data_IF_827178082955
#
_entry.id   IF_827178082955
#
_cell.length_a   1.000
_cell.length_b   1.000
_cell.length_c   1.000
_cell.angle_alpha   90.00
_cell.angle_beta   90.00
_cell.angle_gamma   90.00
#
_symmetry.space_group_name_H-M   'P 1'
#
loop_
_entity.id
_entity.type
_entity.pdbx_description
1 polymer ?
#
# COMPACT_ATOMS: atom_id res chain seq x y z
N UNK A 1 -4.16 -5.28 3.14
CA UNK A 1 -4.17 -4.21 2.41
C UNK A 1 -4.27 -3.18 3.33
N UNK A 2 -3.96 -1.85 3.31
CA UNK A 2 -3.80 -0.90 3.90
C UNK A 2 -4.52 0.31 3.49
N UNK A 3 -5.37 0.87 4.37
CA UNK A 3 -6.00 2.33 3.16
C UNK A 3 -5.79 2.89 2.54
N UNK A 4 -5.57 3.99 1.70
CA UNK A 4 -4.96 5.00 0.61
C UNK A 4 -4.83 6.06 1.84
N UNK A 5 -5.33 6.37 2.42
CA UNK A 5 -5.33 7.31 3.36
C UNK A 5 -3.83 6.92 4.62
N UNK A 6 -3.29 6.22 4.47
CA UNK A 6 -2.01 5.74 5.44
C UNK A 6 -0.85 6.69 4.93
N UNK A 7 -0.20 7.01 3.39
CA UNK A 7 0.48 7.57 2.93
C UNK A 7 0.34 8.75 3.30
N UNK A 8 -1.29 9.17 3.09
CA UNK A 8 -1.10 11.16 3.11
C UNK A 8 -1.19 10.97 4.80
N UNK A 9 -1.43 10.58 5.59
CA UNK A 9 -0.94 10.45 7.25
C UNK A 9 0.66 10.66 7.20
N UNK A 10 1.22 9.87 6.56
CA UNK A 10 2.86 9.82 7.23
C UNK A 10 3.33 10.72 6.07
N UNK A 11 2.90 11.77 5.26
CA UNK A 11 3.09 12.57 4.52
C UNK A 11 3.41 13.91 5.12
N UNK A 12 1.79 13.61 5.68
CA UNK A 12 1.37 14.93 6.48
C UNK A 12 2.05 15.25 7.55
N UNK A 13 2.76 14.28 8.11
CA UNK A 13 3.15 14.48 9.84
C UNK A 13 4.70 14.48 9.38
N UNK A 14 5.25 13.82 8.04
CA UNK A 14 6.63 14.19 7.26
C UNK A 14 6.82 15.85 7.24
N UNK A 15 6.55 16.22 6.25
CA UNK A 15 6.33 17.96 5.87
C UNK A 15 5.81 18.38 7.26
N UNK A 16 5.41 18.11 7.85
CA UNK A 16 5.18 19.48 9.46
C UNK A 16 6.93 18.99 10.26
N UNK A 17 7.18 18.17 10.34
CA UNK A 17 8.31 17.84 11.04
C UNK A 17 9.79 18.52 10.31
N UNK A 18 9.41 18.06 8.91
CA UNK A 18 11.05 17.92 8.07
C UNK A 18 11.53 19.19 6.96
N UNK A 19 9.94 19.11 6.98
CA UNK A 19 10.19 20.47 5.73
C UNK A 19 9.64 22.01 5.93
N UNK A 20 9.07 21.70 7.62
CA UNK A 20 8.62 23.18 7.94
C UNK A 20 10.50 24.00 8.28
N UNK A 21 10.81 24.74 7.30
CA UNK A 21 11.84 25.60 7.31
C UNK A 21 11.73 26.87 8.78
N UNK A 22 12.50 27.07 9.32
CA UNK A 22 12.62 27.62 10.45
C UNK A 22 11.60 26.91 11.84
N UNK A 23 12.21 26.26 12.28
CA UNK A 23 11.62 26.36 13.86
C UNK A 23 12.07 26.87 14.98
N UNK A 24 12.98 27.95 14.55
CA UNK A 24 13.63 29.16 15.15
C UNK A 24 12.78 29.78 14.82
N UNK A 25 11.90 30.13 14.17
CA UNK A 25 11.16 31.64 14.04
C UNK A 25 9.14 31.39 14.44
N UNK A 26 8.93 30.45 14.32
CA UNK A 26 7.57 30.16 14.80
C UNK A 26 6.89 30.04 16.24
N UNK A 27 6.09 30.78 16.28
CA UNK A 27 5.72 30.70 17.80
C UNK A 27 5.37 29.59 18.88
N UNK A 28 5.34 29.69 19.97
CA UNK A 28 5.29 28.81 20.95
C UNK A 28 3.87 28.42 20.79
N UNK A 29 3.05 28.83 20.22
CA UNK A 29 1.43 28.69 19.96
C UNK A 29 1.49 28.24 18.29
N UNK A 30 2.15 28.52 17.74
CA UNK A 30 2.05 27.25 16.22
C UNK A 30 2.98 26.36 15.63
N UNK A 31 3.62 26.15 16.98
CA UNK A 31 4.14 24.93 17.83
C UNK A 31 3.31 23.60 18.56
N UNK A 32 2.84 24.58 19.33
CA UNK A 32 1.25 23.55 19.74
C UNK A 32 0.45 23.47 19.13
N UNK A 33 0.21 23.88 18.29
CA UNK A 33 -1.03 23.84 16.93
C UNK A 33 -0.57 22.89 15.88
N UNK A 34 0.32 22.91 15.54
CA UNK A 34 0.82 22.10 14.88
C UNK A 34 1.57 20.87 15.12
N UNK A 35 1.85 20.47 16.59
CA UNK A 35 1.81 19.22 17.41
C UNK A 35 0.62 18.83 17.64
N UNK A 36 -0.28 19.61 18.06
CA UNK A 36 -1.72 18.74 17.73
C UNK A 36 -2.13 18.22 16.23
N UNK A 37 -1.90 18.97 15.68
CA UNK A 37 -2.68 18.44 14.20
C UNK A 37 -1.68 17.19 13.67
N UNK A 38 -0.64 17.32 14.05
CA UNK A 38 0.56 15.95 13.52
C UNK A 38 0.18 14.86 14.56
N UNK A 39 -0.42 15.16 15.79
CA UNK A 39 -0.81 13.80 16.78
C UNK A 39 -2.24 13.07 16.45
N UNK A 40 -2.82 13.94 15.30
CA UNK A 40 -4.24 13.15 14.74
C UNK A 40 -3.76 12.26 14.37
N UNK A 41 -2.49 12.63 13.08
CA UNK A 41 -2.49 11.66 12.16
C UNK A 41 -1.14 10.24 12.69
N UNK A 42 -0.66 10.90 13.53
CA UNK A 42 0.24 9.60 14.32
C UNK A 42 -0.62 8.56 14.87
N UNK A 43 -1.68 9.18 15.56
CA UNK A 43 -2.71 8.47 16.11
C UNK A 43 -3.34 7.39 15.07
N UNK A 44 -3.57 7.74 14.02
CA UNK A 44 -4.57 6.72 12.78
C UNK A 44 -2.89 6.11 11.93
N UNK A 45 -2.05 6.16 12.24
CA UNK A 45 -1.06 5.52 11.60
C UNK A 45 -0.64 4.26 12.66
N UNK A 46 -0.84 4.72 13.81
CA UNK A 46 -0.92 3.67 14.90
C UNK A 46 -1.76 2.67 14.93
N UNK A 47 -3.13 3.30 14.58
CA UNK A 47 -4.46 2.33 14.74
C UNK A 47 -4.14 1.59 13.77
N UNK A 48 -3.80 1.87 12.09
CA UNK A 48 -3.86 1.40 11.05
C UNK A 48 -3.14 -0.07 11.07
N UNK A 49 -2.17 0.09 11.98
CA UNK A 49 -0.75 -0.69 12.31
C UNK A 49 -1.26 -2.01 12.92
N UNK A 50 -2.17 -1.72 14.00
CA UNK A 50 -2.16 -1.89 15.16
C UNK A 50 -4.15 -3.01 14.69
N UNK A 51 -4.43 -2.45 13.38
CA UNK A 51 -5.74 -2.74 13.12
C UNK A 51 -6.79 -2.43 13.61
N UNK A 52 -6.59 -1.18 14.25
CA UNK A 52 -8.08 -1.28 14.66
C UNK A 52 -8.92 -0.25 14.33
N UNK A 53 -8.46 0.86 12.52
CA UNK A 53 -8.77 1.74 12.10
C UNK A 53 -10.32 0.76 10.57
N UNK A 54 -9.04 0.08 10.24
CA UNK A 54 -9.96 -1.13 9.03
C UNK A 54 -10.76 -1.68 10.18
N UNK A 55 -12.06 -2.09 9.89
CA UNK A 55 -12.84 -3.40 10.67
C UNK A 55 -12.16 -5.15 10.19
N UNK A 56 -11.30 -5.14 8.86
CA UNK A 56 -11.41 -6.54 8.75
C UNK A 56 -9.72 -6.11 8.05
N UNK A 57 -8.84 -5.38 8.82
CA UNK A 57 -7.62 -5.60 8.93
C UNK A 57 -7.23 -5.96 9.73
N UNK A 58 -5.97 -6.64 9.67
CA UNK A 58 -5.57 -7.72 10.83
C UNK A 58 -4.37 -6.79 11.15
N UNK A 59 -4.07 -6.79 12.26
CA UNK A 59 -2.77 -6.00 13.01
C UNK A 59 -1.79 -6.31 11.99
N UNK A 60 -0.10 -5.97 12.00
CA UNK A 60 0.37 -5.69 11.55
C UNK A 60 1.43 -6.83 11.60
N UNK A 61 1.68 -7.40 12.85
CA UNK A 61 2.30 -8.17 13.42
C UNK A 61 1.73 -9.81 13.02
N UNK A 62 1.09 -9.78 12.45
CA UNK A 62 0.25 -10.90 12.09
C UNK A 62 0.43 -11.50 10.72
N UNK A 63 0.65 -10.23 9.89
CA UNK A 63 0.69 -10.99 8.62
C UNK A 63 2.25 -10.51 7.91
N UNK A 64 2.56 -11.21 7.20
CA UNK A 64 4.05 -11.15 6.32
C UNK A 64 4.09 -9.91 5.39
N UNK A 65 3.00 -9.69 4.81
CA UNK A 65 3.36 -8.94 3.86
C UNK A 65 2.09 -7.54 4.03
N UNK A 66 2.10 -5.94 3.54
CA UNK A 66 1.13 -5.27 3.87
C UNK A 66 1.33 -4.25 2.51
N UNK A 67 0.23 -4.55 1.60
CA UNK A 67 -0.03 -4.00 0.51
C UNK A 67 -0.70 -2.15 0.70
N UNK A 68 0.31 -1.68 0.38
CA UNK A 68 -0.21 0.09 -0.01
C UNK A 68 0.22 0.56 -0.72
N UNK A 69 -1.14 1.46 -1.50
CA UNK A 69 -1.13 2.25 -2.87
C UNK A 69 -0.73 2.77 -2.59
N UNK A 70 0.51 3.46 -3.50
CA UNK A 70 0.66 5.09 -3.05
C UNK A 70 0.59 5.85 -4.32
N UNK A 71 -0.04 6.96 -3.87
CA UNK A 71 0.19 8.43 -5.40
C UNK A 71 1.49 8.96 -5.21
N UNK A 72 2.17 8.52 -5.81
CA UNK A 72 3.26 9.64 -6.63
C UNK A 72 3.07 10.81 -6.72
N UNK A 73 2.97 11.83 -6.33
CA UNK A 73 2.40 13.47 -6.69
C UNK A 73 3.04 13.97 -8.26
N UNK A 74 2.36 15.09 -8.30
CA UNK A 74 2.75 16.16 -9.38
C UNK A 74 2.37 15.04 -10.78
N UNK A 75 2.19 13.80 -10.89
CA UNK A 75 2.30 12.75 -12.12
C UNK A 75 0.37 12.32 -12.38
N UNK A 76 -0.39 12.35 -10.91
CA UNK A 76 -1.31 11.69 -10.24
C UNK A 76 -0.75 9.93 -10.97
N UNK A 77 0.08 9.65 -10.57
CA UNK A 77 0.47 8.49 -10.68
C UNK A 77 0.78 7.18 -9.79
N UNK A 78 0.06 6.02 -9.94
CA UNK A 78 0.10 4.94 -8.27
C UNK A 78 0.76 4.14 -8.84
N UNK A 79 1.22 3.69 -7.88
CA UNK A 79 2.24 2.42 -7.33
C UNK A 79 1.94 1.74 -5.73
N UNK A 80 1.95 0.42 -6.31
CA UNK A 80 1.84 -0.43 -4.91
C UNK A 80 3.41 -0.49 -4.48
N UNK A 81 3.33 -0.31 -3.40
CA UNK A 81 3.99 -0.46 -2.16
C UNK A 81 3.90 -1.90 -1.35
N UNK A 82 4.67 -3.07 -1.39
CA UNK A 82 4.24 -3.83 -0.59
C UNK A 82 5.66 -4.22 0.01
N UNK A 83 5.61 -3.92 1.54
CA UNK A 83 6.45 -3.83 2.77
C UNK A 83 6.26 -5.01 3.48
N UNK A 84 7.45 -5.93 2.67
CA UNK A 84 7.83 -6.95 3.47
C UNK A 84 8.35 -6.77 4.59
N UNK A 85 7.17 -7.51 5.68
CA UNK A 85 8.41 -6.55 7.27
C UNK A 85 9.12 -7.62 7.84
N UNK A 86 9.22 -8.94 7.35
CA UNK A 86 10.28 -9.57 7.88
C UNK A 86 11.76 -9.39 7.85
N UNK A 87 11.66 -8.87 6.43
CA UNK A 87 12.92 -8.53 5.97
C UNK A 87 13.62 -6.88 5.71
N UNK A 88 12.46 -6.09 6.06
CA UNK A 88 12.24 -5.12 5.79
C UNK A 88 12.61 -3.86 4.78
N UNK A 89 11.90 -5.23 3.76
CA UNK A 89 12.12 -4.63 2.23
C UNK A 89 10.85 -3.71 1.65
N UNK A 90 10.86 -3.03 1.28
CA UNK A 90 9.69 -2.29 0.56
C UNK A 90 9.46 -2.29 -0.96
N UNK A 91 8.99 -3.43 -1.49
CA UNK A 91 8.93 -3.51 -2.93
C UNK A 91 8.49 -2.73 -4.05
N UNK A 92 8.44 -2.28 -4.93
CA UNK A 92 7.71 -0.97 -5.43
C UNK A 92 7.16 -1.57 -6.58
N UNK A 93 6.00 -1.82 -6.65
CA UNK A 93 5.34 -1.99 -8.33
C UNK A 93 4.57 -0.79 -8.84
N UNK A 94 5.26 -0.99 -9.93
CA UNK A 94 5.18 0.13 -11.09
C UNK A 94 4.96 -0.03 -12.20
N UNK A 95 4.12 -0.01 -13.20
CA UNK A 95 3.21 -0.20 -14.09
C UNK A 95 3.60 0.86 -15.08
N UNK A 96 4.15 1.99 -15.19
CA UNK A 96 4.78 3.07 -16.10
C UNK A 96 5.75 2.49 -16.59
N UNK A 97 6.09 1.92 -17.83
CA UNK A 97 6.58 2.10 -18.25
C UNK A 97 8.02 2.80 -18.39
N UNK A 98 8.97 2.37 -18.29
CA UNK A 98 10.46 3.00 -18.13
C UNK A 98 11.83 2.49 -18.42
N UNK A 99 12.88 2.80 -18.85
CA UNK A 99 14.12 1.94 -18.94
C UNK A 99 14.77 2.16 -17.67
N UNK A 100 16.04 1.33 -17.01
CA UNK A 100 17.14 1.24 -16.71
C UNK A 100 16.89 2.90 -15.69
N UNK A 101 17.16 2.24 -14.44
CA UNK A 101 17.05 3.09 -12.66
C UNK A 101 16.12 4.36 -12.68
N UNK A 102 14.83 3.96 -12.82
CA UNK A 102 13.74 4.39 -12.22
C UNK A 102 13.84 5.34 -10.99
N UNK A 103 14.09 6.49 -10.62
CA UNK A 103 14.36 7.18 -9.40
C UNK A 103 13.50 6.72 -8.18
N UNK A 104 13.54 6.13 -6.97
CA UNK A 104 12.59 5.90 -6.33
C UNK A 104 11.48 7.20 -5.56
N UNK A 105 10.34 7.06 -5.82
CA UNK A 105 9.32 8.28 -5.31
C UNK A 105 9.57 9.20 -4.21
N UNK A 106 9.22 10.26 -4.47
CA UNK A 106 9.77 10.67 -2.97
C UNK A 106 8.57 10.39 -1.62
N UNK A 107 7.19 9.80 -2.27
CA UNK A 107 6.32 9.20 -0.95
C UNK A 107 7.04 8.11 -0.68
N UNK A 108 7.62 7.21 -1.43
CA UNK A 108 8.35 5.88 -1.18
C UNK A 108 9.43 6.32 -0.19
N UNK A 109 10.27 7.08 -0.36
CA UNK A 109 11.40 7.56 0.62
C UNK A 109 11.12 7.94 1.51
N UNK A 110 9.94 8.49 1.86
CA UNK A 110 9.37 8.97 3.18
C UNK A 110 8.91 8.09 3.91
N UNK A 111 7.90 7.44 3.26
CA UNK A 111 7.44 5.92 3.78
C UNK A 111 8.48 4.90 4.07
N UNK A 112 9.28 4.36 3.48
CA UNK A 112 10.96 3.81 3.98
C UNK A 112 11.44 4.73 5.21
N UNK A 113 11.43 5.73 5.24
CA UNK A 113 12.18 6.47 6.38
C UNK A 113 11.40 6.60 7.60
N UNK A 114 9.98 6.65 7.42
CA UNK A 114 8.92 6.82 8.71
C UNK A 114 7.97 5.78 9.39
N UNK A 115 8.59 4.97 8.26
CA UNK A 115 7.87 3.21 8.99
C UNK A 115 8.25 2.87 9.77
N UNK A 116 10.04 2.38 10.29
CA UNK A 116 10.21 2.14 11.64
C UNK A 116 9.91 2.84 12.53
N UNK A 117 9.94 3.79 12.54
CA UNK A 117 9.65 4.73 14.29
C UNK A 117 7.51 4.50 14.04
N UNK A 118 7.06 4.12 13.54
CA UNK A 118 6.00 4.06 13.48
C UNK A 118 5.01 2.21 14.20
N UNK A 119 6.23 1.56 13.80
CA UNK A 119 6.82 0.50 14.35
C UNK A 119 6.91 -0.02 15.58
N UNK A 120 7.74 0.76 16.13
CA UNK A 120 8.17 0.77 17.35
C UNK A 120 7.09 1.40 18.34
N UNK A 121 6.86 2.57 17.82
CA UNK A 121 5.64 3.84 19.03
C UNK A 121 4.62 2.68 19.11
N UNK A 122 3.97 2.14 17.78
CA UNK A 122 2.95 1.04 17.80
C UNK A 122 3.05 -0.15 18.86
N UNK A 123 4.43 -0.52 19.11
CA UNK A 123 4.80 -1.79 20.33
C UNK A 123 4.44 -2.66 19.37
N UNK A 124 4.86 -2.59 17.45
CA UNK A 124 4.57 -3.75 16.79
C UNK A 124 5.63 -5.08 17.41
N UNK A 125 7.30 -4.83 17.87
CA UNK A 125 8.16 -5.76 18.27
C UNK A 125 8.05 -6.43 19.66
N UNK A 126 6.86 -5.72 20.13
CA UNK A 126 6.64 -6.76 21.85
C UNK A 126 5.62 -7.87 21.34
N UNK A 127 5.48 -7.94 19.56
CA UNK A 127 4.23 -8.77 19.54
C UNK A 127 4.69 -9.89 18.61
N UNK A 128 4.95 -11.24 19.18
CA UNK A 128 5.63 -12.29 18.95
C UNK A 128 4.47 -13.34 18.48
N UNK A 129 3.04 -13.08 18.92
CA UNK A 129 1.95 -14.57 18.67
C UNK A 129 2.06 -15.08 17.25
N UNK A 130 2.87 -14.21 16.10
CA UNK A 130 2.98 -15.06 14.72
C UNK A 130 4.86 -15.38 14.22
N UNK A 131 5.42 -14.14 14.66
CA UNK A 131 6.72 -14.05 14.22
C UNK A 131 7.23 -13.26 14.82
N UNK A 132 8.67 -13.32 15.83
CA UNK A 132 9.87 -12.49 16.66
C UNK A 132 10.31 -11.80 15.88
N UNK A 133 9.80 -10.00 15.64
CA UNK A 133 10.13 -9.43 14.64
C UNK A 133 11.79 -9.15 14.62
N UNK A 134 11.89 -9.07 16.18
CA UNK A 134 13.23 -8.64 16.95
C UNK A 134 14.26 -9.89 16.80
N UNK A 135 13.92 -10.80 16.14
CA UNK A 135 14.79 -11.99 16.35
C UNK A 135 15.42 -11.95 15.17
N UNK A 136 14.52 -11.36 13.73
CA UNK A 136 15.04 -11.44 12.29
C UNK A 136 16.08 -10.49 12.26
N UNK A 137 17.28 -11.47 11.03
CA UNK A 137 18.47 -11.12 10.67
C UNK A 137 18.13 -9.19 10.23
N UNK A 138 17.17 -9.05 9.51
CA UNK A 138 16.97 -7.80 9.17
C UNK A 138 16.70 -6.21 9.88
N UNK A 139 16.53 -7.04 11.12
CA UNK A 139 16.10 -5.71 12.29
C UNK A 139 17.77 -5.81 12.98
N UNK A 140 18.62 -6.34 12.88
CA UNK A 140 19.77 -6.33 13.50
C UNK A 140 20.78 -5.49 13.62
N UNK A 141 21.73 -4.93 14.18
CA UNK A 141 22.82 -4.47 13.60
C UNK A 141 23.43 -5.71 13.30
N UNK A 142 24.35 -5.88 12.36
CA UNK A 142 25.55 -6.54 11.72
C UNK A 142 27.08 -6.76 12.95
N UNK A 143 26.79 -5.50 13.91
CA UNK A 143 27.76 -5.86 14.41
C UNK A 143 27.83 -5.99 15.75
N UNK A 144 27.03 -5.18 16.33
CA UNK A 144 26.52 -5.65 17.95
C UNK A 144 24.73 -6.58 17.59
N UNK A 145 24.39 -7.24 17.54
CA UNK A 145 23.48 -7.61 17.31
C UNK A 145 21.90 -7.02 17.84
N UNK A 146 22.30 -5.99 17.94
CA UNK A 146 21.11 -4.99 18.90
C UNK A 146 20.24 -4.58 17.99
N UNK A 147 18.86 -4.58 17.90
CA UNK A 147 18.02 -3.95 17.35
C UNK A 147 18.38 -2.75 16.65
N UNK A 148 18.04 -2.26 15.25
CA UNK A 148 18.35 -1.20 14.55
C UNK A 148 17.70 -0.08 14.88
N UNK A 149 18.51 0.96 14.96
CA UNK A 149 17.57 2.15 15.13
C UNK A 149 16.26 3.11 14.42
N UNK A 150 15.11 3.43 15.17
CA UNK A 150 14.35 4.14 14.20
C UNK A 150 14.36 4.73 13.00
N UNK A 151 15.80 5.26 13.23
CA UNK A 151 15.77 6.11 12.17
C UNK A 151 16.42 5.28 11.04
N UNK A 152 17.05 4.90 10.43
CA UNK A 152 17.10 3.23 9.61
C UNK A 152 16.29 3.34 8.76
N UNK A 153 16.22 3.41 7.93
CA UNK A 153 15.10 3.21 6.37
C UNK A 153 14.71 2.08 6.63
N UNK A 154 13.83 1.50 5.82
CA UNK A 154 13.53 0.43 4.69
C UNK A 154 14.17 0.42 3.72
N UNK A 155 14.88 -1.06 3.32
CA UNK A 155 15.14 -1.09 1.73
C UNK A 155 14.35 -1.15 1.11
N UNK A 156 14.42 -0.50 -0.42
CA UNK A 156 13.46 -0.12 -1.08
C UNK A 156 14.26 -0.55 -2.33
N UNK A 157 13.05 -1.76 -3.10
CA UNK A 157 13.73 -1.99 -4.39
C UNK A 157 12.37 -2.07 -5.64
N UNK A 158 12.63 -1.88 -7.40
CA UNK A 158 11.69 -2.25 -7.53
C UNK A 158 11.22 -3.75 -8.07
N UNK A 159 10.27 -3.99 -8.35
CA UNK A 159 9.71 -5.25 -8.91
C UNK A 159 9.87 -5.54 -10.18
N UNK A 160 10.88 -6.37 -10.97
CA UNK A 160 11.21 -6.76 -11.71
C UNK A 160 10.40 -7.49 -12.86
N UNK A 161 10.39 -7.62 -14.36
CA UNK A 161 9.48 -8.60 -14.79
C UNK A 161 8.15 -8.41 -14.35
N UNK A 162 7.30 -7.20 -14.30
CA UNK A 162 5.88 -6.66 -13.70
C UNK A 162 5.69 -6.30 -15.27
N UNK A 163 3.70 -7.09 -15.71
CA UNK A 163 2.94 -5.70 -16.71
C UNK A 163 3.39 -4.24 -16.10
N UNK A 164 3.63 -4.15 -17.49
CA UNK A 164 3.50 -2.71 -17.61
C UNK A 164 2.50 -2.02 -18.59
N UNK A 165 1.74 -0.39 -18.40
CA UNK A 165 1.09 0.25 -18.96
C UNK A 165 1.96 0.64 -19.91
N UNK A 166 0.99 0.94 -21.28
CA UNK A 166 1.18 1.67 -22.21
C UNK A 166 1.65 3.20 -21.99
N UNK A 167 2.66 3.96 -23.06
CA UNK A 167 2.89 5.27 -22.95
C UNK A 167 1.35 6.10 -23.05
N UNK A 168 1.55 6.96 -22.18
CA UNK A 168 0.09 8.18 -22.21
C UNK A 168 -1.17 7.39 -21.43
N UNK A 169 -0.57 6.07 -20.91
CA UNK A 169 -1.92 5.52 -20.35
C UNK A 169 -2.34 5.97 -19.07
N UNK A 170 -3.22 5.98 -18.42
CA UNK A 170 -4.32 6.49 -17.33
C UNK A 170 -4.69 5.62 -15.90
N UNK A 171 -4.08 3.97 -16.57
CA UNK A 171 -4.94 2.78 -15.75
C UNK A 171 -3.61 2.29 -14.57
N UNK A 172 -2.88 3.11 -14.57
CA UNK A 172 -2.07 3.08 -13.13
C UNK A 172 -2.92 2.53 -11.52
N UNK A 173 -3.76 3.18 -11.64
CA UNK A 173 -4.81 2.39 -10.90
C UNK A 173 -5.04 1.36 -10.72
N UNK A 174 -5.66 0.66 -12.12
CA UNK A 174 -6.32 -0.25 -12.37
C UNK A 174 -5.00 -1.35 -12.23
N UNK A 175 -3.82 -1.16 -12.33
CA UNK A 175 -2.48 -2.30 -12.15
C UNK A 175 -1.88 -1.96 -11.15
N UNK A 176 -1.94 -1.34 -9.93
CA UNK A 176 -2.26 -1.69 -9.09
C UNK A 176 -3.34 -2.24 -7.97
N UNK A 177 -4.27 -2.36 -8.17
CA UNK A 177 -5.20 -2.97 -7.88
C UNK A 177 -4.93 -4.72 -8.35
N UNK A 178 -5.08 -4.32 -9.91
CA UNK A 178 -4.61 -5.50 -10.43
C UNK A 178 -3.45 -6.74 -9.63
N UNK A 179 -2.43 -5.95 -9.19
CA UNK A 179 -1.15 -6.60 -8.39
C UNK A 179 -1.38 -7.06 -7.66
N UNK A 180 -2.46 -6.36 -6.30
CA UNK A 180 -2.66 -6.27 -5.31
C UNK A 180 -3.20 -7.50 -5.50
N UNK A 181 -4.33 -7.66 -5.89
CA UNK A 181 -5.47 -9.23 -6.35
C UNK A 181 -4.07 -10.64 -6.26
N UNK A 182 -3.22 -10.21 -7.86
CA UNK A 182 -2.64 -11.07 -8.01
C UNK A 182 -1.26 -11.83 -6.65
N UNK A 183 -1.22 -10.78 -6.16
CA UNK A 183 0.57 -11.12 -5.16
C UNK A 183 -0.78 -12.00 -3.95
N UNK A 184 -2.13 -11.60 -3.69
CA UNK A 184 -2.80 -12.02 -2.75
C UNK A 184 -3.37 -13.09 -2.64
N UNK A 185 -4.19 -13.83 -3.53
CA UNK A 185 -4.50 -14.57 -4.48
C UNK A 185 -4.14 -16.18 -4.70
N UNK A 186 -2.57 -15.85 -5.30
CA UNK A 186 -1.54 -16.36 -5.76
C UNK A 186 -1.93 -17.13 -7.01
N UNK A 187 -3.21 -16.59 -7.57
CA UNK A 187 -3.40 -16.56 -8.71
C UNK A 187 -2.33 -16.43 -10.07
N UNK A 188 -2.34 -18.02 -10.46
CA UNK A 188 -1.73 -17.90 -11.78
C UNK A 188 -2.97 -17.26 -12.57
N UNK A 189 -2.68 -15.86 -12.88
CA UNK A 189 -3.26 -15.49 -13.92
C UNK A 189 -1.94 -14.93 -14.98
N UNK A 190 -2.18 -16.16 -15.62
CA UNK A 190 -1.31 -16.56 -16.81
C UNK A 190 -1.18 -14.60 -17.25
N UNK A 191 0.07 -13.78 -17.75
CA UNK A 191 0.71 -12.88 -17.70
C UNK A 191 0.01 -12.66 -18.99
N UNK A 192 -0.99 -13.15 -19.82
CA UNK A 192 -1.33 -13.20 -21.15
C UNK A 192 -2.62 -12.35 -20.94
N UNK A 193 -3.10 -11.96 -20.13
CA UNK A 193 -4.92 -12.26 -20.54
C UNK A 193 -5.22 -10.54 -19.62
N UNK A 194 -4.07 -9.42 -19.60
CA UNK A 194 -4.08 -8.69 -18.83
C UNK A 194 -4.87 -7.47 -19.98
N UNK A 195 -6.83 -7.63 -19.97
CA UNK A 195 -7.45 -7.15 -20.66
C UNK A 195 -8.09 -5.96 -19.96
N UNK A 196 -7.18 -4.72 -20.46
CA UNK A 196 -7.27 -3.30 -19.39
C UNK A 196 -9.37 -2.88 -19.52
N UNK A 197 -9.94 -3.28 -20.64
CA UNK A 197 -11.36 -3.11 -21.18
C UNK A 197 -12.27 -4.32 -19.71
N UNK A 198 -11.96 -4.95 -19.62
CA UNK A 198 -12.75 -6.48 -18.81
C UNK A 198 -12.04 -5.78 -17.69
N UNK A 199 -10.87 -5.29 -17.27
CA UNK A 199 -10.72 -5.17 -15.93
C UNK A 199 -11.33 -3.61 -15.35
N UNK A 200 -11.29 -2.77 -16.29
CA UNK A 200 -12.61 -1.57 -15.98
C UNK A 200 -13.65 -2.04 -15.82
N UNK A 201 -14.60 -2.87 -16.56
CA UNK A 201 -15.67 -3.45 -16.45
C UNK A 201 -15.76 -4.14 -14.88
N UNK A 202 -15.03 -4.81 -14.47
CA UNK A 202 -14.69 -5.70 -13.36
C UNK A 202 -15.11 -4.79 -12.17
N UNK A 203 -13.94 -3.82 -12.37
CA UNK A 203 -13.95 -3.14 -11.18
C UNK A 203 -15.15 -1.99 -11.03
N UNK A 204 -15.21 -1.21 -12.31
CA UNK A 204 -16.30 -0.63 -12.47
C UNK A 204 -17.48 -1.08 -12.21
N UNK A 205 -18.02 -2.35 -12.34
CA UNK A 205 -19.15 -2.96 -11.54
C UNK A 205 -19.45 -3.53 -9.66
N UNK A 206 -18.03 -3.62 -9.39
CA UNK A 206 -17.59 -3.75 -7.93
C UNK A 206 -18.13 -2.64 -7.56
N UNK A 207 -17.62 -1.01 -8.02
CA UNK A 207 -17.89 -0.10 -7.30
C UNK A 207 -19.22 0.25 -7.09
N UNK A 208 -19.56 0.41 -7.95
CA UNK A 208 -20.65 0.93 -8.27
C UNK A 208 -21.72 -0.19 -7.35
N UNK A 209 -21.75 -1.46 -7.24
CA UNK A 209 -22.43 -2.59 -6.33
C UNK A 209 -21.93 -2.36 -4.98
N UNK A 210 -21.05 -2.08 -4.49
CA UNK A 210 -20.56 -1.25 -3.62
C UNK A 210 -21.18 0.03 -2.83
N UNK A 211 -21.07 0.90 -4.05
CA UNK A 211 -21.81 2.30 -3.79
C UNK A 211 -23.41 2.01 -3.59
N UNK A 212 -23.78 1.42 -4.13
CA UNK A 212 -25.21 0.78 -4.70
C UNK A 212 -25.87 0.34 -3.28
N UNK A 213 -24.95 -0.47 -2.59
CA UNK A 213 -25.41 -1.43 -1.10
C UNK A 213 -25.30 -0.40 0.04
N UNK A 214 -24.03 0.66 -0.01
CA UNK A 214 -23.77 2.11 0.76
C UNK A 214 -24.70 2.35 0.71
N UNK A 215 -25.91 3.09 -0.16
CA UNK A 215 -26.55 4.45 0.09
C UNK A 215 -27.54 3.51 0.22
N UNK A 216 -28.04 2.41 0.18
CA UNK A 216 -29.70 1.55 0.50
C UNK A 216 -28.87 1.30 2.26
N UNK A 217 -27.92 1.47 3.15
CA UNK A 217 -27.44 1.42 4.48
C UNK A 217 -27.26 -0.01 4.25
N UNK A 218 -27.10 -0.71 3.24
CA UNK A 218 -26.78 -2.42 3.83
C UNK A 218 -25.15 -2.45 4.44
N UNK A 219 -24.18 -1.47 4.58
CA UNK A 219 -22.73 -0.91 4.22
C UNK A 219 -22.78 0.04 5.67
N UNK A 220 -22.56 -0.61 6.68
CA UNK A 220 -21.91 0.36 7.91
C UNK A 220 -20.86 1.19 7.92
N UNK A 221 -19.60 0.35 7.46
CA UNK A 221 -18.29 1.12 7.33
C UNK A 221 -17.70 0.97 5.48
N UNK A 222 -17.10 2.13 5.65
CA UNK A 222 -16.07 1.96 4.08
C UNK A 222 -15.16 0.56 3.74
N UNK A 223 -15.45 0.14 4.80
CA UNK A 223 -14.29 -0.86 4.97
C UNK A 223 -15.03 -2.55 4.82
N UNK A 224 -16.78 -2.52 5.04
CA UNK A 224 -17.36 -3.53 4.33
C UNK A 224 -16.52 -4.44 2.87
N UNK A 225 -16.37 -5.52 3.68
CA UNK A 225 -15.66 -6.05 1.87
C UNK A 225 -17.16 -6.72 1.39
N UNK A 226 -17.94 -6.50 0.18
CA UNK A 226 -18.83 -7.47 -0.48
C UNK A 226 -18.93 -8.51 -1.09
N UNK A 227 -19.42 -9.78 -0.02
CA UNK A 227 -19.02 -11.05 -0.65
C UNK A 227 -18.30 -11.48 -1.74
N UNK A 228 -17.37 -12.26 -2.38
CA UNK A 228 -16.65 -12.31 -3.09
C UNK A 228 -17.88 -12.89 -4.30
N UNK A 229 -18.49 -12.03 -5.84
CA UNK A 229 -18.69 -12.94 -6.79
C UNK A 229 -18.37 -14.17 -7.15
N UNK A 230 -18.70 -14.81 -6.85
CA UNK A 230 -18.73 -16.62 -7.73
C UNK A 230 -18.43 -16.63 -8.86
N UNK A 231 -17.40 -16.54 -9.24
CA UNK A 231 -17.00 -16.67 -10.82
C UNK A 231 -17.52 -17.71 -11.58
N UNK A 232 -18.48 -17.17 -11.95
CA UNK A 232 -19.45 -18.14 -12.72
C UNK A 232 -18.47 -17.76 -14.21
N UNK A 233 -17.39 -18.51 -14.74
CA UNK A 233 -16.92 -18.40 -15.83
C UNK A 233 -17.81 -19.21 -17.15
N UNK A 234 -18.19 -18.25 -17.65
CA UNK A 234 -19.26 -19.10 -18.69
C UNK A 234 -18.28 -18.92 -19.87
N UNK A 235 -18.09 -20.25 -20.57
CA UNK A 235 -17.51 -20.49 -21.24
C UNK A 235 -18.15 -19.74 -22.37
N UNK A 236 -17.78 -19.16 -23.83
CA UNK A 236 -18.42 -18.62 -25.11
C UNK A 236 -18.90 -19.58 -25.78
N UNK A 237 -20.41 -18.84 -26.39
CA UNK A 237 -20.96 -20.17 -26.99
C UNK A 237 -20.34 -20.91 -28.25
N UNK A 238 -20.03 -21.92 -28.94
CA UNK A 238 -19.16 -22.56 -29.47
C UNK A 238 -19.58 -22.18 -30.84
N UNK A 239 -20.74 -21.05 -30.90
CA UNK A 239 -20.94 -20.74 -32.53
C UNK A 239 -19.71 -19.63 -33.29
N UNK A 240 -18.62 -19.43 -32.50
CA UNK A 240 -17.28 -18.13 -32.90
C UNK A 240 -16.81 -18.68 -33.09
N UNK A 241 -16.37 -19.98 -33.50
CA UNK A 241 -15.39 -21.16 -33.60
C UNK A 241 -15.16 -21.01 -35.46
N UNK A 242 -14.68 -20.08 -35.79
CA UNK A 242 -14.02 -20.34 -37.53
C UNK A 242 -13.27 -21.05 -38.00
N UNK A 243 -13.28 -22.02 -38.24
CA UNK A 243 -12.70 -23.01 -39.30
C UNK A 243 -11.74 -22.36 -40.04
N UNK A 244 -10.79 -22.27 -40.01
CA UNK A 244 -9.33 -22.02 -40.93
C UNK A 244 -9.18 -23.33 -41.46
N UNK A 245 -9.00 -23.17 -43.02
CA UNK A 245 -9.02 -24.64 -43.67
C UNK A 245 -7.75 -24.27 -43.82
#
# INVERSE_FOLDING_TARGET
>A
MTNCLFISHIKNTYERYYLANDDDLISTQEHIDRASAVSVYERSITNIIKGFEIPAALPWHLVDDVYIPVNCGAQFHWVLAVVELKNRVIRVYDSSLGSRKKAIPHEIKILSKMLPSYLMDSGFFEKTERTSFVDCDAYKDNNSGSLLEAQVPFMVEYAQDIMQQKSDSLDCGLYVATFAEYLRDQIETSFVDFLPEYLRKRYGALLWSYGSEKAKGAYASENDDPPKPKSVVTQPPEEDLVHVV
#
